data_IF_169721802782
#
_entry.id   IF_169721802782
#
_cell.length_a   1.000
_cell.length_b   1.000
_cell.length_c   1.000
_cell.angle_alpha   90.00
_cell.angle_beta   90.00
_cell.angle_gamma   90.00
#
_symmetry.space_group_name_H-M   'P 1'
#
loop_
_entity.id
_entity.type
_entity.pdbx_description
1 polymer ?
#
# COMPACT_ATOMS: atom_id res chain seq x y z
N UNK A 1 -7.11 -23.11 -23.15
CA UNK A 1 -6.01 -23.70 -24.03
C UNK A 1 -4.78 -23.28 -22.79
N UNK A 2 -4.31 -24.88 -22.86
CA UNK A 2 -2.59 -25.19 -21.83
C UNK A 2 -2.14 -24.24 -22.32
N UNK A 3 -0.87 -23.74 -21.19
CA UNK A 3 -0.05 -22.91 -21.78
C UNK A 3 1.50 -23.46 -22.59
N UNK A 4 1.18 -24.76 -22.34
CA UNK A 4 2.57 -25.84 -23.19
C UNK A 4 1.82 -25.88 -24.44
N UNK A 5 0.94 -25.74 -25.29
CA UNK A 5 0.43 -25.76 -26.53
C UNK A 5 0.48 -24.84 -27.35
N UNK A 6 0.15 -23.16 -26.42
CA UNK A 6 0.71 -21.99 -27.25
C UNK A 6 2.25 -21.88 -26.84
N UNK A 7 2.77 -22.44 -26.07
CA UNK A 7 4.22 -22.47 -25.76
C UNK A 7 4.97 -23.13 -27.21
N UNK A 8 4.32 -24.53 -27.55
CA UNK A 8 4.80 -25.27 -28.61
C UNK A 8 4.83 -24.48 -30.02
N UNK A 9 3.64 -24.03 -30.61
CA UNK A 9 2.99 -23.01 -31.55
C UNK A 9 4.64 -21.80 -31.49
N UNK A 10 5.03 -21.51 -30.80
CA UNK A 10 5.92 -19.90 -30.59
C UNK A 10 7.77 -21.03 -30.85
N UNK A 11 7.43 -22.41 -30.27
CA UNK A 11 8.94 -22.65 -30.32
C UNK A 11 9.19 -23.25 -31.79
N UNK A 12 7.83 -24.11 -32.15
CA UNK A 12 8.23 -24.05 -33.52
C UNK A 12 8.02 -23.00 -34.76
N UNK A 13 7.69 -22.04 -34.58
CA UNK A 13 7.94 -20.78 -35.07
C UNK A 13 9.25 -20.00 -34.99
N UNK A 14 9.97 -20.54 -33.89
CA UNK A 14 11.45 -19.88 -33.54
C UNK A 14 12.26 -20.89 -34.26
N UNK A 15 12.07 -22.50 -34.53
CA UNK A 15 12.49 -23.46 -34.91
C UNK A 15 12.73 -23.43 -36.32
N UNK A 16 11.46 -23.23 -37.05
CA UNK A 16 11.31 -23.82 -38.17
C UNK A 16 11.81 -21.67 -39.16
N UNK A 17 12.54 -21.07 -38.35
CA UNK A 17 12.83 -20.10 -39.02
C UNK A 17 14.70 -19.22 -38.19
N UNK A 18 15.35 -19.79 -39.77
CA UNK A 18 16.98 -19.75 -39.22
C UNK A 18 16.92 -17.89 -39.06
N UNK A 19 16.50 -17.08 -39.52
CA UNK A 19 16.20 -15.58 -39.26
C UNK A 19 16.39 -15.34 -38.23
N UNK A 20 15.45 -15.67 -36.55
CA UNK A 20 15.39 -15.66 -35.73
C UNK A 20 16.27 -15.54 -34.85
N UNK A 21 17.36 -14.55 -34.43
CA UNK A 21 18.00 -15.09 -33.15
C UNK A 21 17.35 -14.81 -31.97
N UNK A 22 17.53 -15.55 -30.93
CA UNK A 22 17.68 -15.19 -29.46
C UNK A 22 18.85 -15.78 -28.89
N UNK A 23 19.90 -15.10 -28.59
CA UNK A 23 20.64 -15.01 -27.58
C UNK A 23 20.61 -13.83 -26.17
N UNK A 24 21.04 -14.40 -25.37
CA UNK A 24 21.60 -13.11 -23.96
C UNK A 24 21.61 -12.33 -24.68
N UNK A 25 22.53 -11.72 -25.83
CA UNK A 25 22.93 -10.19 -25.92
C UNK A 25 21.95 -9.96 -27.63
N UNK A 26 21.18 -10.34 -27.87
CA UNK A 26 20.51 -10.18 -29.12
C UNK A 26 19.67 -11.19 -29.26
N UNK A 27 18.47 -9.85 -29.52
CA UNK A 27 16.99 -10.17 -29.74
C UNK A 27 16.76 -9.84 -31.39
N UNK A 28 17.00 -10.90 -32.56
CA UNK A 28 16.49 -10.20 -33.85
C UNK A 28 15.46 -11.05 -33.97
N UNK A 29 14.39 -10.27 -34.42
CA UNK A 29 13.41 -10.98 -34.98
C UNK A 29 12.79 -10.11 -36.51
N UNK A 30 13.07 -11.33 -37.60
CA UNK A 30 12.54 -10.07 -38.95
C UNK A 30 11.49 -9.44 -39.06
N UNK A 31 11.36 -8.40 -39.80
CA UNK A 31 10.05 -7.87 -39.45
C UNK A 31 8.98 -8.35 -39.85
N UNK A 32 8.85 -9.20 -41.02
CA UNK A 32 7.72 -10.21 -41.90
C UNK A 32 7.08 -11.17 -40.60
N UNK A 33 8.05 -11.38 -39.99
CA UNK A 33 7.48 -12.80 -38.96
C UNK A 33 7.34 -12.24 -37.03
N UNK A 34 7.81 -10.97 -37.46
CA UNK A 34 7.63 -10.42 -35.64
C UNK A 34 6.03 -9.91 -35.53
N UNK A 35 5.25 -9.71 -36.06
CA UNK A 35 3.89 -9.58 -35.54
C UNK A 35 3.12 -10.88 -35.09
N UNK A 36 3.37 -11.95 -35.84
CA UNK A 36 3.15 -13.02 -35.87
C UNK A 36 4.26 -14.30 -34.10
N UNK A 37 5.44 -13.88 -34.52
CA UNK A 37 5.97 -14.15 -32.96
C UNK A 37 5.31 -13.29 -31.89
N UNK A 38 5.05 -11.98 -32.00
CA UNK A 38 4.43 -11.19 -30.59
C UNK A 38 3.02 -11.76 -30.43
N UNK A 39 2.34 -12.59 -31.13
CA UNK A 39 1.43 -12.86 -31.18
C UNK A 39 1.00 -14.23 -30.47
N UNK A 40 1.99 -14.91 -31.09
CA UNK A 40 2.18 -16.42 -30.06
C UNK A 40 2.89 -16.18 -28.75
N UNK A 41 3.49 -15.14 -28.85
CA UNK A 41 4.03 -14.71 -27.45
C UNK A 41 3.47 -14.25 -26.47
N UNK A 42 2.46 -13.07 -26.62
CA UNK A 42 1.40 -12.95 -25.86
C UNK A 42 0.43 -13.73 -25.43
N UNK A 43 -0.10 -14.72 -26.38
CA UNK A 43 -1.12 -15.73 -26.43
C UNK A 43 -0.24 -16.92 -25.20
N UNK A 44 0.78 -17.30 -25.36
CA UNK A 44 1.22 -18.06 -24.53
C UNK A 44 1.53 -17.36 -22.61
N UNK A 45 2.26 -15.65 -22.86
CA UNK A 45 1.86 -15.69 -21.66
C UNK A 45 0.50 -15.28 -20.99
N UNK A 46 -0.55 -15.34 -21.92
CA UNK A 46 -1.72 -14.89 -21.24
C UNK A 46 -2.47 -16.17 -21.31
N UNK A 47 -1.80 -17.04 -21.32
CA UNK A 47 -2.90 -18.59 -21.20
C UNK A 47 -1.98 -19.44 -20.07
N UNK A 48 -0.65 -18.69 -19.73
CA UNK A 48 0.27 -19.16 -18.74
C UNK A 48 -0.58 -18.23 -17.48
N UNK A 49 -0.74 -17.15 -17.68
CA UNK A 49 -1.36 -16.85 -16.26
C UNK A 49 -2.94 -16.82 -15.95
N UNK A 50 -3.63 -17.31 -16.95
CA UNK A 50 -5.05 -17.63 -16.58
C UNK A 50 -4.90 -19.14 -16.34
N UNK A 51 -3.82 -20.16 -16.98
CA UNK A 51 -3.79 -21.32 -15.72
C UNK A 51 -3.40 -21.36 -14.68
N UNK A 52 -2.18 -20.50 -13.84
CA UNK A 52 -1.96 -20.34 -12.81
C UNK A 52 -2.69 -19.28 -12.00
N UNK A 53 -3.62 -18.55 -12.08
CA UNK A 53 -4.35 -17.55 -11.74
C UNK A 53 -5.56 -17.38 -12.22
N UNK A 54 -6.55 -18.82 -12.05
CA UNK A 54 -7.88 -18.78 -12.71
C UNK A 54 -8.95 -17.68 -12.68
N UNK A 55 -9.12 -17.19 -11.11
CA UNK A 55 -10.40 -16.65 -11.00
C UNK A 55 -9.30 -14.80 -10.64
N UNK A 56 -8.12 -14.41 -11.23
CA UNK A 56 -7.68 -13.40 -10.75
C UNK A 56 -8.49 -12.69 -11.72
N UNK A 57 -9.02 -12.40 -13.04
CA UNK A 57 -10.01 -11.75 -13.45
C UNK A 57 -11.29 -11.40 -13.11
N UNK A 58 -11.49 -12.15 -12.23
CA UNK A 58 -13.34 -11.88 -11.76
C UNK A 58 -13.01 -10.75 -10.74
N UNK A 59 -11.61 -11.21 -9.55
CA UNK A 59 -11.42 -10.90 -8.51
C UNK A 59 -11.44 -9.57 -8.58
N UNK A 60 -10.18 -8.93 -10.02
CA UNK A 60 -9.71 -7.45 -10.06
C UNK A 60 -10.80 -7.01 -10.71
N UNK A 61 -11.54 -7.59 -11.36
CA UNK A 61 -12.81 -6.35 -11.89
C UNK A 61 -14.10 -5.99 -10.87
N UNK A 62 -14.26 -7.19 -9.58
CA UNK A 62 -15.02 -6.89 -8.54
C UNK A 62 -14.48 -5.73 -7.94
N UNK A 63 -13.06 -6.06 -7.45
CA UNK A 63 -12.11 -4.83 -6.67
C UNK A 63 -12.04 -3.78 -7.41
N UNK A 64 -11.81 -3.30 -8.69
CA UNK A 64 -12.02 -2.22 -9.54
C UNK A 64 -13.25 -1.56 -9.40
N UNK A 65 -14.30 -2.52 -9.48
CA UNK A 65 -15.56 -1.82 -9.32
C UNK A 65 -15.53 -0.90 -7.90
N UNK A 66 -15.66 -2.19 -7.07
CA UNK A 66 -15.58 -1.19 -5.84
C UNK A 66 -14.56 -0.18 -5.11
N UNK A 67 -13.56 -0.03 -6.08
CA UNK A 67 -12.62 1.34 -5.61
C UNK A 67 -13.08 1.76 -6.48
N UNK A 68 -13.20 2.21 -7.70
CA UNK A 68 -14.38 3.26 -8.51
C UNK A 68 -14.86 4.00 -7.77
N UNK A 69 -15.95 2.98 -7.08
CA UNK A 69 -17.20 3.77 -6.52
C UNK A 69 -17.12 4.31 -5.47
N UNK A 70 -15.57 3.74 -4.36
CA UNK A 70 -15.10 4.84 -3.24
C UNK A 70 -14.74 5.76 -3.64
N UNK A 71 -13.60 5.44 -5.03
CA UNK A 71 -13.11 7.13 -5.13
C UNK A 71 -13.80 7.99 -5.77
N UNK A 72 -14.69 7.99 -6.38
CA UNK A 72 -15.84 8.55 -7.10
C UNK A 72 -16.30 9.49 -6.01
N UNK A 73 -16.91 8.41 -4.80
CA UNK A 73 -17.62 9.05 -3.90
C UNK A 73 -16.53 9.91 -2.73
N UNK A 74 -15.38 9.84 -2.65
CA UNK A 74 -14.33 11.04 -1.72
C UNK A 74 -14.71 11.88 -2.89
N UNK A 75 -14.32 11.65 -3.88
CA UNK A 75 -13.88 12.43 -4.91
C UNK A 75 -15.34 13.95 -5.10
N UNK A 76 -16.54 12.95 -5.16
CA UNK A 76 -17.67 14.10 -5.07
C UNK A 76 -17.87 14.56 -3.39
N UNK A 77 -17.46 13.73 -2.35
CA UNK A 77 -17.89 14.36 -1.28
C UNK A 77 -17.04 15.81 -0.68
N UNK A 78 -16.32 15.35 -0.68
CA UNK A 78 -14.80 16.24 -0.64
C UNK A 78 -14.51 18.09 -1.86
N UNK A 79 -15.05 17.37 -3.18
CA UNK A 79 -15.23 18.39 -3.77
C UNK A 79 -13.16 18.07 -4.48
N UNK A 80 -12.44 16.44 -4.66
CA UNK A 80 -11.39 16.78 -4.86
C UNK A 80 -11.49 16.28 -6.57
N UNK A 81 -10.56 17.14 -7.12
CA UNK A 81 -9.87 16.85 -8.54
C UNK A 81 -9.39 15.56 -8.76
N UNK A 82 -8.43 15.19 -7.78
CA UNK A 82 -7.46 14.06 -8.03
C UNK A 82 -7.62 12.95 -6.86
N UNK A 83 -7.48 12.16 -7.12
CA UNK A 83 -6.61 10.95 -6.24
C UNK A 83 -5.45 10.32 -6.52
N UNK A 84 -4.39 10.71 -6.51
CA UNK A 84 -3.28 10.06 -7.22
C UNK A 84 -2.47 9.35 -6.71
N UNK A 85 -2.78 7.72 -7.36
CA UNK A 85 -1.66 6.59 -7.07
C UNK A 85 -0.87 6.28 -7.91
N UNK A 86 -0.33 5.55 -7.35
CA UNK A 86 1.12 5.06 -8.26
C UNK A 86 0.80 4.51 -9.53
N UNK A 87 1.78 4.33 -10.42
CA UNK A 87 1.68 3.82 -12.36
C UNK A 87 0.95 2.41 -12.26
N UNK A 88 1.93 1.48 -11.57
CA UNK A 88 1.55 0.25 -11.23
C UNK A 88 0.26 0.11 -10.88
N UNK A 89 -0.17 0.71 -9.86
CA UNK A 89 -2.24 0.57 -9.21
C UNK A 89 -3.14 0.83 -10.87
N UNK A 90 -2.56 1.97 -11.37
CA UNK A 90 -3.23 2.04 -12.26
C UNK A 90 -3.37 1.39 -13.12
N UNK A 91 -2.48 1.09 -13.53
CA UNK A 91 -1.63 -0.20 -14.67
C UNK A 91 -2.67 -1.38 -13.91
N UNK A 92 -2.70 -1.68 -12.82
CA UNK A 92 -3.26 -3.37 -12.12
C UNK A 92 -4.62 -3.04 -12.48
N UNK A 93 -5.44 -1.65 -12.51
CA UNK A 93 -6.38 -1.49 -12.46
C UNK A 93 -7.05 -1.62 -13.72
N UNK A 94 -6.70 -1.21 -14.59
CA UNK A 94 -6.48 -0.64 -16.19
C UNK A 94 -6.67 -1.82 -17.10
N UNK A 95 -4.97 -2.08 -17.13
CA UNK A 95 -4.56 -3.29 -17.87
C UNK A 95 -4.31 -4.69 -17.02
N UNK A 96 -5.05 -5.20 -16.15
CA UNK A 96 -4.43 -6.08 -15.23
C UNK A 96 -3.87 -6.98 -16.10
N UNK A 97 -3.95 -8.08 -17.32
CA UNK A 97 -3.52 -8.63 -17.85
C UNK A 97 -2.07 -8.45 -18.23
N UNK A 98 -2.09 -7.16 -18.99
CA UNK A 98 -0.94 -7.09 -19.13
C UNK A 98 0.00 -6.72 -18.40
N UNK A 99 -0.50 -6.05 -17.09
CA UNK A 99 0.26 -5.75 -15.85
C UNK A 99 1.20 -6.77 -14.93
N UNK A 100 0.22 -8.05 -15.00
CA UNK A 100 0.59 -9.36 -14.15
C UNK A 100 1.55 -10.42 -15.24
N UNK A 101 1.24 -10.03 -16.75
CA UNK A 101 2.14 -11.26 -17.85
C UNK A 101 3.50 -10.16 -17.88
N UNK A 102 3.92 -9.12 -17.42
CA UNK A 102 4.87 -8.40 -17.86
C UNK A 102 6.02 -9.23 -17.13
N UNK A 103 5.80 -9.45 -15.76
CA UNK A 103 6.85 -10.42 -15.13
C UNK A 103 7.37 -11.69 -16.12
N UNK A 104 6.81 -12.34 -16.91
CA UNK A 104 7.04 -13.68 -17.93
C UNK A 104 7.44 -12.71 -19.24
N UNK A 105 8.15 -11.76 -19.39
CA UNK A 105 8.56 -11.34 -20.56
C UNK A 105 9.90 -12.08 -20.68
N UNK A 106 10.51 -11.76 -20.01
CA UNK A 106 11.85 -12.53 -19.72
C UNK A 106 12.48 -13.31 -19.06
N UNK A 107 11.31 -14.02 -18.70
CA UNK A 107 11.35 -15.26 -18.35
C UNK A 107 11.06 -16.71 -19.33
N UNK A 108 10.19 -16.46 -20.53
CA UNK A 108 9.66 -16.60 -21.26
C UNK A 108 11.02 -17.04 -22.62
N UNK A 109 11.69 -15.67 -22.91
CA UNK A 109 12.79 -15.43 -23.60
C UNK A 109 13.90 -16.30 -22.99
N UNK A 110 14.06 -16.55 -21.61
CA UNK A 110 14.67 -17.20 -21.38
C UNK A 110 14.45 -18.92 -21.98
N UNK A 111 13.41 -19.27 -21.38
CA UNK A 111 12.85 -20.56 -22.14
C UNK A 111 12.89 -20.72 -23.56
N UNK A 112 12.59 -19.77 -24.52
CA UNK A 112 12.87 -19.75 -25.84
C UNK A 112 15.12 -20.09 -26.54
N UNK A 113 15.06 -19.73 -25.57
CA UNK A 113 16.75 -20.02 -25.54
C UNK A 113 17.31 -21.08 -25.11
N UNK A 114 16.54 -21.72 -24.46
CA UNK A 114 16.88 -23.00 -23.57
C UNK A 114 17.66 -22.57 -22.76
N UNK A 115 18.45 -21.08 -22.11
CA UNK A 115 18.44 -21.16 -20.70
C UNK A 115 18.01 -21.67 -19.26
N UNK A 116 16.65 -22.41 -19.68
CA UNK A 116 15.78 -22.78 -18.74
C UNK A 116 15.27 -23.93 -19.46
N UNK A 117 14.80 -24.53 -18.71
CA UNK A 117 13.73 -26.19 -18.90
C UNK A 117 12.11 -25.54 -18.17
N UNK A 118 11.59 -26.30 -19.60
CA UNK A 118 9.61 -25.94 -19.15
C UNK A 118 9.27 -26.23 -17.95
N UNK A 119 9.79 -27.15 -16.58
CA UNK A 119 9.45 -27.50 -15.47
C UNK A 119 10.05 -26.02 -14.71
N UNK A 120 11.08 -25.64 -14.77
CA UNK A 120 11.59 -24.93 -13.51
C UNK A 120 11.29 -23.37 -14.05
N UNK A 121 11.05 -23.35 -15.66
CA UNK A 121 9.66 -22.24 -15.94
C UNK A 121 8.80 -21.87 -15.29
N UNK A 122 7.49 -23.00 -15.45
CA UNK A 122 6.74 -23.61 -14.60
C UNK A 122 6.83 -23.40 -13.23
N UNK A 123 7.20 -23.60 -12.73
CA UNK A 123 7.43 -23.44 -11.17
C UNK A 123 7.91 -22.07 -10.97
N UNK A 124 8.47 -21.63 -11.14
CA UNK A 124 9.10 -20.09 -10.75
C UNK A 124 8.53 -18.48 -10.94
N UNK A 125 7.64 -18.94 -12.68
CA UNK A 125 7.19 -18.29 -12.97
C UNK A 125 5.64 -18.05 -12.37
N UNK A 126 5.14 -19.06 -12.03
CA UNK A 126 4.05 -19.12 -11.07
C UNK A 126 3.94 -19.11 -10.00
N UNK A 127 5.04 -19.38 -9.34
CA UNK A 127 5.38 -18.20 -8.29
C UNK A 127 5.25 -16.81 -8.27
N UNK A 128 6.20 -16.12 -9.02
CA UNK A 128 6.29 -15.11 -9.54
C UNK A 128 4.53 -14.68 -9.68
N UNK A 129 3.95 -15.10 -10.31
CA UNK A 129 2.97 -14.21 -10.75
C UNK A 129 1.73 -14.13 -9.38
N UNK A 130 1.91 -15.67 -8.94
CA UNK A 130 1.13 -15.58 -7.53
C UNK A 130 1.86 -14.29 -6.52
N UNK A 131 2.86 -14.28 -6.49
CA UNK A 131 3.32 -12.81 -5.45
C UNK A 131 2.91 -11.59 -5.99
N UNK A 132 2.89 -11.57 -7.53
CA UNK A 132 2.77 -9.86 -8.30
C UNK A 132 1.17 -9.29 -7.90
N UNK A 133 0.60 -10.54 -8.19
CA UNK A 133 -0.69 -11.12 -8.24
C UNK A 133 -1.44 -10.02 -6.27
N UNK A 134 -0.94 -10.95 -5.38
CA UNK A 134 -1.15 -11.13 -4.28
C UNK A 134 -0.17 -9.53 -3.63
N UNK A 135 0.65 -8.85 -4.19
CA UNK A 135 0.90 -7.69 -4.22
C UNK A 135 0.30 -6.64 -4.61
N UNK A 136 -0.30 -6.48 -5.70
CA UNK A 136 -0.80 -5.57 -6.39
C UNK A 136 -2.19 -5.73 -5.73
N UNK A 137 -2.92 -6.75 -5.48
CA UNK A 137 -4.10 -6.87 -4.77
C UNK A 137 -4.55 -6.16 -3.90
N UNK A 138 -2.98 -6.60 -2.50
CA UNK A 138 -3.15 -5.81 -1.52
C UNK A 138 -2.82 -4.01 -1.67
N UNK A 139 -1.86 -3.68 -2.35
CA UNK A 139 -2.02 -2.07 -2.62
C UNK A 139 -3.37 -1.57 -2.85
N UNK A 140 -3.76 -2.31 -3.71
CA UNK A 140 -5.71 -1.37 -4.25
C UNK A 140 -6.51 -1.78 -3.12
N UNK A 141 -6.33 -2.92 -2.21
CA UNK A 141 -7.39 -3.27 -1.01
C UNK A 141 -6.81 -1.85 0.20
N UNK A 142 -5.84 -1.49 0.48
CA UNK A 142 -4.81 -1.09 1.01
C UNK A 142 -5.72 0.64 1.35
N UNK A 143 -5.23 1.01 -0.15
CA UNK A 143 -6.17 2.19 -0.71
C UNK A 143 -7.83 2.39 -0.92
N UNK A 144 -8.29 1.21 -1.17
CA UNK A 144 -9.86 1.27 -0.78
C UNK A 144 -9.81 1.36 0.69
N UNK A 145 -9.52 0.54 1.87
CA UNK A 145 -9.95 0.48 2.72
C UNK A 145 -9.75 1.85 3.23
N UNK A 146 -8.45 2.15 3.34
CA UNK A 146 -8.15 3.62 3.85
C UNK A 146 -9.26 4.96 2.96
N UNK A 147 -9.70 5.28 1.87
CA UNK A 147 -11.00 5.77 1.22
C UNK A 147 -12.16 5.44 1.54
N UNK A 148 -12.30 4.37 2.54
CA UNK A 148 -13.38 3.61 2.41
C UNK A 148 -13.55 4.37 4.29
N UNK A 149 -12.61 4.57 4.72
CA UNK A 149 -12.39 5.17 5.73
C UNK A 149 -12.88 6.64 5.38
N UNK A 150 -12.01 7.56 4.75
CA UNK A 150 -12.54 8.69 4.65
C UNK A 150 -14.04 9.21 4.71
N UNK A 151 -14.93 7.96 3.26
CA UNK A 151 -16.13 7.97 3.09
C UNK A 151 -17.11 7.50 4.52
N UNK A 152 -16.71 7.21 4.86
CA UNK A 152 -17.71 6.72 6.53
C UNK A 152 -17.26 7.81 7.53
N UNK A 153 -16.43 8.04 7.61
CA UNK A 153 -15.69 10.32 8.18
C UNK A 153 -16.73 11.05 8.30
N UNK A 154 -17.22 10.73 6.83
CA UNK A 154 -17.97 12.15 6.10
C UNK A 154 -17.36 13.48 5.82
N UNK A 155 -16.20 13.16 5.29
CA UNK A 155 -15.03 14.19 5.30
C UNK A 155 -16.46 15.40 4.69
N UNK A 156 -15.47 16.51 5.01
CA UNK A 156 -16.05 17.85 4.98
C UNK A 156 -14.74 18.67 3.73
N UNK A 157 -13.26 18.71 4.48
CA UNK A 157 -12.54 19.03 3.84
C UNK A 157 -11.78 18.21 4.11
N UNK A 158 -10.21 18.38 3.10
CA UNK A 158 -8.97 17.26 2.93
C UNK A 158 -8.09 18.36 3.18
N UNK A 159 -7.16 18.51 3.95
CA UNK A 159 -6.07 19.14 4.01
C UNK A 159 -4.72 18.26 3.57
N UNK A 160 -3.76 18.46 2.93
CA UNK A 160 -2.50 18.06 2.81
C UNK A 160 -1.39 18.73 3.60
N UNK A 161 -0.41 17.82 4.33
CA UNK A 161 0.61 18.28 4.86
C UNK A 161 2.01 18.36 3.96
N UNK A 162 2.40 19.56 4.04
CA UNK A 162 3.37 19.30 2.76
C UNK A 162 4.72 20.01 4.23
N UNK A 163 6.01 18.85 3.63
CA UNK A 163 7.10 18.46 4.95
C UNK A 163 8.01 19.61 3.98
N UNK A 164 8.81 20.37 4.23
CA UNK A 164 10.10 21.01 3.97
C UNK A 164 11.11 20.31 3.47
N UNK A 165 11.52 20.29 2.17
CA UNK A 165 12.49 19.57 1.67
C UNK A 165 13.76 19.56 2.75
N UNK A 166 14.26 18.29 2.63
CA UNK A 166 15.51 17.57 3.75
C UNK A 166 16.31 17.86 2.42
N UNK A 167 17.80 18.93 2.57
CA UNK A 167 18.51 18.34 2.19
C UNK A 167 20.00 17.44 2.85
N UNK A 168 20.00 16.74 2.04
CA UNK A 168 21.68 15.85 2.69
C UNK A 168 22.75 16.68 1.78
N UNK A 169 23.10 16.71 2.85
CA UNK A 169 24.32 17.52 2.89
C UNK A 169 25.80 16.54 3.39
N UNK A 170 26.78 16.75 3.08
CA UNK A 170 27.95 16.45 3.86
C UNK A 170 28.23 16.10 5.19
N UNK A 171 27.47 16.69 5.88
CA UNK A 171 27.46 17.18 7.57
C UNK A 171 25.98 16.81 7.98
N UNK A 172 25.49 15.68 7.20
CA UNK A 172 23.97 15.34 7.60
C UNK A 172 23.06 15.92 6.80
N UNK A 173 21.64 15.55 7.37
CA UNK A 173 20.18 16.08 6.92
C UNK A 173 20.66 17.71 7.48
N UNK A 174 20.05 18.76 6.49
CA UNK A 174 19.80 20.31 6.95
C UNK A 174 18.75 20.53 6.00
N UNK A 175 17.59 21.05 7.14
CA UNK A 175 16.35 21.61 6.31
C UNK A 175 16.90 22.77 5.42
N UNK A 176 16.59 22.95 4.56
CA UNK A 176 16.50 23.97 3.02
C UNK A 176 16.23 24.85 3.87
N UNK A 177 16.86 25.78 3.96
CA UNK A 177 17.60 27.24 4.51
C UNK A 177 16.82 28.28 4.36
N UNK A 178 15.29 28.09 3.54
CA UNK A 178 14.25 28.81 3.08
C UNK A 178 13.66 29.49 4.68
N UNK A 179 13.33 30.81 5.19
CA UNK A 179 12.45 30.45 6.36
C UNK A 179 11.27 30.80 6.03
N UNK A 180 10.90 29.52 5.54
CA UNK A 180 9.51 29.62 5.34
C UNK A 180 8.91 29.16 6.80
N UNK A 181 7.97 29.39 7.25
CA UNK A 181 7.13 29.05 8.24
C UNK A 181 6.89 27.43 8.85
N UNK A 182 6.57 27.22 9.71
CA UNK A 182 6.35 25.78 9.90
C UNK A 182 5.18 25.71 9.00
N UNK A 183 5.41 24.62 8.44
CA UNK A 183 4.65 24.00 7.34
C UNK A 183 2.85 23.75 7.77
N UNK A 184 2.22 24.46 7.72
CA UNK A 184 0.46 24.32 7.91
C UNK A 184 -0.50 23.63 7.04
N UNK A 185 -0.58 22.92 7.87
CA UNK A 185 -1.67 21.91 6.92
C UNK A 185 -2.40 22.86 5.63
N UNK A 186 -2.59 23.07 4.72
CA UNK A 186 -3.44 23.04 3.68
C UNK A 186 -4.39 22.57 3.02
N UNK A 187 -5.59 23.50 2.85
CA UNK A 187 -6.82 22.94 2.10
C UNK A 187 -6.17 22.64 1.16
N UNK A 188 -6.53 21.30 0.31
CA UNK A 188 -6.57 20.79 -0.51
C UNK A 188 -7.50 19.93 -1.78
N UNK A 189 -7.23 20.49 -2.98
CA UNK A 189 -8.11 19.21 -4.00
C UNK A 189 -7.53 18.04 -4.12
N UNK A 190 -6.66 17.44 -4.00
CA UNK A 190 -5.73 16.47 -4.41
C UNK A 190 -5.81 15.69 -3.15
N UNK A 191 -5.95 14.21 -3.34
CA UNK A 191 -5.57 13.33 -2.34
C UNK A 191 -4.12 12.80 -2.83
N UNK A 192 -3.61 12.26 -1.99
CA UNK A 192 -2.37 11.50 -2.91
C UNK A 192 -1.96 10.70 -1.82
N UNK A 193 -2.11 9.29 -2.34
CA UNK A 193 -1.08 7.96 -1.78
C UNK A 193 0.08 7.60 -2.58
N UNK A 194 0.55 8.63 -3.27
CA UNK A 194 1.72 8.37 -3.84
C UNK A 194 2.92 8.99 -2.23
N UNK A 195 4.26 8.07 -2.49
CA UNK A 195 5.14 7.86 -1.51
C UNK A 195 6.08 9.48 -1.89
N UNK A 196 5.70 10.25 -1.15
CA UNK A 196 6.42 11.41 -1.33
C UNK A 196 7.79 11.40 -0.42
N UNK A 197 8.92 11.55 -1.39
CA UNK A 197 10.51 11.15 -0.79
C UNK A 197 10.95 11.89 0.66
N UNK A 198 9.94 12.06 1.57
CA UNK A 198 9.96 12.98 2.69
C UNK A 198 10.28 11.97 3.90
N UNK A 199 11.16 11.41 4.45
CA UNK A 199 11.21 10.39 5.87
C UNK A 199 10.73 10.64 6.98
N UNK A 200 9.19 10.76 7.28
CA UNK A 200 9.19 11.22 8.69
C UNK A 200 7.90 10.19 9.41
N UNK A 201 8.30 9.23 10.30
CA UNK A 201 7.80 8.30 10.67
C UNK A 201 6.20 8.92 10.94
N UNK A 202 5.89 10.05 11.56
CA UNK A 202 4.32 10.48 11.98
C UNK A 202 4.02 11.82 11.49
N UNK A 203 4.86 11.88 10.51
CA UNK A 203 3.76 13.03 9.65
C UNK A 203 2.75 12.18 8.89
N UNK A 204 1.22 12.84 9.19
CA UNK A 204 0.71 12.65 8.42
C UNK A 204 0.33 12.97 7.30
N UNK A 205 0.09 11.85 6.13
CA UNK A 205 -0.19 12.47 4.76
C UNK A 205 -0.48 13.47 4.00
N UNK A 206 -2.37 13.35 5.39
CA UNK A 206 -3.30 14.33 4.80
C UNK A 206 -4.02 14.01 6.33
N UNK A 207 -5.19 14.94 5.80
CA UNK A 207 -5.79 15.50 7.26
C UNK A 207 -7.46 15.84 6.98
N UNK A 208 -8.25 15.04 7.35
CA UNK A 208 -10.04 15.00 7.25
C UNK A 208 -10.17 15.81 8.07
N UNK A 209 -11.10 16.71 7.78
CA UNK A 209 -12.62 17.59 9.14
C UNK A 209 -13.48 16.57 8.77
N UNK A 210 -13.48 15.86 9.87
CA UNK A 210 -14.84 14.28 9.96
C UNK A 210 -16.08 15.18 10.19
N UNK A 211 -16.93 14.76 9.38
CA UNK A 211 -18.44 15.48 10.07
C UNK A 211 -19.26 13.80 10.95
N UNK A 212 -18.75 12.72 10.58
CA UNK A 212 -19.30 11.75 11.69
C UNK A 212 -18.37 12.21 13.11
N UNK A 213 -17.33 12.60 12.93
CA UNK A 213 -16.28 12.31 14.22
C UNK A 213 -16.59 13.61 15.30
N UNK A 214 -16.63 14.59 14.38
CA UNK A 214 -16.93 16.22 14.67
C UNK A 214 -15.61 16.71 14.40
N UNK A 215 -14.63 16.03 14.50
CA UNK A 215 -12.72 16.33 14.85
C UNK A 215 -11.91 16.30 13.71
N UNK A 216 -10.92 16.56 13.53
CA UNK A 216 -10.06 16.48 12.45
C UNK A 216 -9.52 15.35 12.92
N UNK A 217 -9.21 14.26 11.56
CA UNK A 217 -8.72 12.87 11.40
C UNK A 217 -7.37 13.00 10.67
N UNK A 218 -6.67 12.22 11.37
CA UNK A 218 -5.44 12.85 10.65
C UNK A 218 -4.53 11.01 9.98
N UNK A 219 -3.94 11.16 9.25
CA UNK A 219 -3.59 9.47 8.62
C UNK A 219 -2.24 9.71 7.83
N UNK A 220 -1.75 8.22 8.82
CA UNK A 220 -0.26 8.47 7.69
C UNK A 220 -0.43 6.78 7.03
N UNK A 221 -0.75 7.14 5.88
CA UNK A 221 -0.52 5.61 5.08
C UNK A 221 0.69 5.17 4.59
N UNK A 222 1.31 5.92 4.78
CA UNK A 222 2.82 5.07 4.47
C UNK A 222 4.20 5.02 5.60
N UNK A 223 4.35 4.63 6.39
CA UNK A 223 5.14 4.84 7.56
C UNK A 223 6.56 5.06 7.50
N UNK A 224 7.30 5.55 7.04
CA UNK A 224 9.12 5.68 6.84
C UNK A 224 10.02 5.83 8.12
N UNK A 225 11.07 4.95 7.68
CA UNK A 225 11.93 5.16 8.60
C UNK A 225 12.82 6.67 8.68
N UNK A 226 12.92 7.39 9.67
CA UNK A 226 13.20 8.43 9.70
C UNK A 226 14.80 8.53 11.07
N UNK A 227 15.18 6.95 11.23
CA UNK A 227 16.57 6.75 11.70
C UNK A 227 17.62 7.80 11.47
N UNK A 228 17.98 8.55 12.45
CA UNK A 228 18.84 9.37 11.73
C UNK A 228 18.74 10.80 10.83
N UNK A 229 17.36 10.85 10.69
CA UNK A 229 16.64 12.51 9.89
C UNK A 229 16.37 13.15 10.56
N UNK A 230 16.13 13.99 10.22
CA UNK A 230 15.26 15.25 10.82
C UNK A 230 13.84 15.31 11.07
N UNK A 231 13.15 15.24 12.35
CA UNK A 231 11.92 14.91 12.64
C UNK A 231 11.52 15.69 12.29
N UNK A 232 10.00 15.91 12.02
CA UNK A 232 8.67 16.48 12.16
C UNK A 232 8.24 16.27 12.99
N UNK A 233 7.41 16.96 14.17
CA UNK A 233 6.24 16.39 15.19
C UNK A 233 5.18 17.21 15.57
N UNK A 234 4.25 16.44 15.63
CA UNK A 234 3.10 17.13 16.10
C UNK A 234 3.29 18.02 17.23
N UNK A 235 3.24 19.37 16.91
CA UNK A 235 2.34 19.93 18.41
C UNK A 235 1.34 18.86 18.97
N UNK A 236 1.53 18.60 19.97
CA UNK A 236 0.20 18.22 20.93
C UNK A 236 0.16 19.48 21.70
N UNK A 237 1.29 20.20 21.58
CA UNK A 237 0.86 20.87 23.18
C UNK A 237 -0.67 21.32 23.15
N UNK A 238 -1.32 21.70 21.96
CA UNK A 238 -2.77 22.70 21.85
C UNK A 238 -3.92 21.24 21.33
N UNK A 239 -3.47 19.82 20.91
CA UNK A 239 -4.54 19.11 20.65
C UNK A 239 -4.83 18.54 22.20
N UNK A 240 -3.72 17.94 22.72
CA UNK A 240 -4.55 16.91 23.66
C UNK A 240 -3.62 16.83 24.65
N UNK A 241 -3.23 17.40 26.15
CA UNK A 241 -2.29 17.57 27.40
C UNK A 241 -2.60 15.69 27.66
N UNK A 242 -3.53 14.62 27.42
CA UNK A 242 -3.38 13.35 27.67
C UNK A 242 -2.58 12.93 26.62
N UNK A 243 -2.52 13.60 25.35
CA UNK A 243 -1.83 12.63 24.66
C UNK A 243 -0.15 12.37 25.14
N UNK A 244 -0.06 11.13 25.18
CA UNK A 244 1.15 10.50 25.64
C UNK A 244 2.24 10.57 24.34
N UNK A 245 3.36 10.72 24.74
CA UNK A 245 4.28 10.82 23.77
C UNK A 245 5.76 9.68 23.65
N UNK A 246 6.21 9.33 22.92
CA UNK A 246 6.99 8.20 22.86
C UNK A 246 8.69 9.04 22.34
N UNK A 247 9.57 8.53 22.91
CA UNK A 247 10.88 8.74 23.35
C UNK A 247 11.61 7.78 21.46
N UNK A 248 12.54 8.31 20.97
CA UNK A 248 12.76 7.33 20.07
C UNK A 248 13.04 5.88 20.23
N UNK A 249 14.57 5.83 21.32
CA UNK A 249 14.31 4.48 22.20
C UNK A 249 13.41 3.46 22.27
N UNK A 250 11.95 4.04 22.34
CA UNK A 250 10.75 3.40 23.14
C UNK A 250 10.01 2.82 21.22
N UNK A 251 10.70 3.85 20.33
CA UNK A 251 10.18 2.98 18.74
C UNK A 251 11.21 2.31 17.95
N UNK A 252 12.65 2.11 19.13
CA UNK A 252 13.68 1.41 18.34
C UNK A 252 13.46 -0.10 17.79
N UNK A 253 12.24 -1.16 18.85
CA UNK A 253 11.43 -1.93 18.62
C UNK A 253 10.91 -2.12 17.55
N UNK A 254 10.16 -1.22 16.93
CA UNK A 254 9.70 -0.53 15.28
C UNK A 254 10.25 -0.96 14.22
N UNK A 255 11.40 -0.58 14.85
CA UNK A 255 12.32 0.02 13.06
C UNK A 255 13.40 -1.27 13.32
N UNK A 256 13.64 -2.24 13.94
CA UNK A 256 14.28 -3.29 14.12
C UNK A 256 13.42 -4.49 13.02
N UNK A 257 11.89 -3.96 12.89
CA UNK A 257 11.44 -5.17 12.41
C UNK A 257 10.56 -4.26 11.46
N UNK A 258 10.86 -3.01 10.67
CA UNK A 258 10.20 -2.32 9.83
C UNK A 258 9.93 -3.43 8.49
N UNK A 259 11.07 -3.42 8.04
CA UNK A 259 11.63 -4.74 6.50
C UNK A 259 10.47 -6.09 7.12
N UNK A 260 11.02 -6.52 8.38
CA UNK A 260 10.58 -8.29 8.55
C UNK A 260 9.26 -7.90 8.59
N UNK A 261 8.50 -7.21 9.13
CA UNK A 261 6.81 -7.07 9.37
C UNK A 261 6.33 -6.13 8.47
N UNK A 262 7.10 -5.34 7.79
CA UNK A 262 6.20 -4.46 6.39
C UNK A 262 5.40 -3.87 6.92
N UNK A 263 6.13 -3.15 7.76
CA UNK A 263 5.34 -2.13 8.53
C UNK A 263 5.01 -0.83 7.57
N UNK A 264 6.03 -0.54 6.24
CA UNK A 264 5.68 0.72 5.94
C UNK A 264 4.46 0.68 5.60
N UNK A 265 3.53 -0.28 5.18
CA UNK A 265 2.13 -0.05 4.38
C UNK A 265 1.07 0.33 5.05
N UNK A 266 0.90 0.37 6.84
CA UNK A 266 0.46 0.64 7.67
C UNK A 266 -0.14 1.55 7.81
N UNK A 267 -1.40 2.03 8.32
CA UNK A 267 -1.91 3.50 8.54
C UNK A 267 -2.47 3.56 9.83
N UNK A 268 -1.75 4.82 10.41
CA UNK A 268 -1.55 5.12 11.77
C UNK A 268 -3.19 6.53 11.58
N UNK A 269 -3.96 6.56 12.66
CA UNK A 269 -4.89 7.65 12.68
C UNK A 269 -4.81 8.28 13.89
N UNK A 270 -5.11 9.61 13.79
CA UNK A 270 -4.99 10.66 15.22
C UNK A 270 -5.91 11.32 15.10
N UNK A 271 -6.88 11.46 16.07
CA UNK A 271 -8.00 12.44 16.69
C UNK A 271 -7.57 13.20 17.14
N UNK A 272 -7.74 14.90 16.68
CA UNK A 272 -7.27 15.91 16.83
C UNK A 272 -8.80 16.73 17.18
N UNK A 273 -9.13 18.05 18.06
CA UNK A 273 -10.19 18.31 18.19
C UNK A 273 -10.03 20.17 17.10
N UNK A 274 -8.69 20.02 17.04
CA UNK A 274 -8.26 21.14 16.26
C UNK A 274 -7.71 20.91 14.85
N UNK A 275 -7.53 21.68 14.05
CA UNK A 275 -6.38 21.06 12.89
C UNK A 275 -5.31 21.39 13.90
N UNK A 276 -3.97 19.98 13.32
CA UNK A 276 -2.71 20.26 14.13
C UNK A 276 -1.85 21.35 13.41
N UNK A 277 -1.37 22.17 14.26
CA UNK A 277 0.11 22.66 13.94
C UNK A 277 1.22 21.44 14.02
N UNK A 278 2.31 21.41 13.31
CA UNK A 278 3.29 20.61 12.65
C UNK A 278 4.63 21.62 13.15
N UNK A 279 5.05 21.37 13.89
CA UNK A 279 6.33 21.86 14.19
C UNK A 279 7.91 21.00 13.64
N UNK A 280 8.57 21.73 12.89
CA UNK A 280 9.73 21.37 12.80
C UNK A 280 10.96 21.15 14.49
N UNK A 281 10.85 20.25 14.79
CA UNK A 281 11.77 20.35 15.78
C UNK A 281 13.44 19.44 15.30
N UNK A 282 14.13 20.19 15.83
CA UNK A 282 15.96 19.54 15.13
C UNK A 282 16.31 19.15 16.16
N UNK A 283 15.82 18.79 17.48
CA UNK A 283 16.12 18.04 18.76
C UNK A 283 15.36 17.04 19.29
N UNK A 284 14.17 16.71 18.84
CA UNK A 284 13.06 16.19 19.20
C UNK A 284 13.17 14.99 19.33
N UNK A 285 13.40 13.98 20.86
CA UNK A 285 13.01 12.62 20.70
C UNK A 285 11.44 12.41 21.14
N UNK A 286 11.02 12.74 20.84
CA UNK A 286 9.18 12.88 21.17
C UNK A 286 8.39 12.98 19.71
N UNK A 287 7.93 11.77 19.71
CA UNK A 287 6.94 11.52 18.42
C UNK A 287 5.55 10.94 19.69
N UNK A 288 4.16 11.76 18.87
CA UNK A 288 3.18 11.90 18.97
C UNK A 288 2.40 10.28 19.06
N UNK A 289 1.45 9.85 19.93
CA UNK A 289 1.07 8.26 19.93
C UNK A 289 -0.37 8.91 18.75
N UNK A 290 -0.41 7.54 18.13
CA UNK A 290 -1.74 7.03 17.04
C UNK A 290 -2.80 6.88 17.82
N UNK A 291 -3.83 7.51 17.73
CA UNK A 291 -5.30 6.70 18.52
C UNK A 291 -5.77 5.55 18.12
N UNK A 292 -4.94 5.35 16.73
CA UNK A 292 -5.39 3.98 16.14
C UNK A 292 -4.26 3.37 15.23
N UNK A 293 -4.12 1.71 14.99
CA UNK A 293 -3.19 1.92 13.82
C UNK A 293 -4.56 0.66 13.23
N UNK A 294 -4.26 0.80 11.62
CA UNK A 294 -4.93 -0.24 10.81
C UNK A 294 -3.90 -1.11 9.47
N UNK A 295 -4.10 -2.39 10.10
CA UNK A 295 -3.39 -3.10 9.24
C UNK A 295 -4.38 -3.54 8.80
N UNK A 296 -3.72 -3.00 7.05
CA UNK A 296 -4.79 -4.69 6.00
C UNK A 296 -3.83 -5.82 5.92
N UNK A 297 -4.50 -6.92 5.92
CA UNK A 297 -3.74 -7.89 5.69
C UNK A 297 -3.85 -8.09 4.66
N UNK A 298 -2.33 -9.06 3.91
CA UNK A 298 -2.33 -9.75 2.83
C UNK A 298 -3.09 -10.73 2.72
N UNK A 299 -3.96 -11.73 1.42
CA UNK A 299 -4.07 -12.99 1.76
C UNK A 299 -3.18 -14.10 1.71
N UNK A 300 -1.85 -13.09 1.68
CA UNK A 300 -1.40 -14.47 1.77
C UNK A 300 -0.32 -14.72 2.96
N UNK A 301 -0.27 -13.42 3.88
CA UNK A 301 -0.30 -13.39 5.08
C UNK A 301 -0.45 -14.38 6.33
N UNK A 302 0.58 -15.10 6.97
CA UNK A 302 0.23 -16.13 7.88
C UNK A 302 -0.27 -15.22 9.05
N UNK A 303 -1.12 -16.18 10.08
CA UNK A 303 -1.83 -15.55 10.99
C UNK A 303 -1.16 -15.49 12.28
N UNK A 304 -0.04 -15.94 12.29
CA UNK A 304 1.12 -16.07 13.47
C UNK A 304 2.02 -14.58 13.09
N UNK A 305 2.42 -13.96 11.98
CA UNK A 305 2.71 -12.99 11.12
C UNK A 305 1.89 -11.70 11.35
N UNK A 306 0.81 -12.16 11.21
CA UNK A 306 -0.64 -10.70 11.34
C UNK A 306 -0.37 -10.45 12.96
N UNK A 307 -0.33 -11.86 13.67
CA UNK A 307 -0.53 -11.41 15.34
C UNK A 307 1.25 -10.41 16.02
N UNK A 308 2.02 -11.03 15.20
CA UNK A 308 3.17 -10.80 15.72
C UNK A 308 3.28 -9.27 15.34
N UNK A 309 3.03 -8.49 14.18
CA UNK A 309 2.58 -7.22 13.68
C UNK A 309 1.64 -6.42 14.59
N UNK A 310 0.55 -7.08 14.72
CA UNK A 310 -0.64 -6.37 15.63
C UNK A 310 0.17 -6.09 17.61
N UNK A 311 0.75 -7.19 17.90
CA UNK A 311 1.72 -6.84 19.49
C UNK A 311 2.74 -5.88 19.43
N UNK A 312 3.31 -5.94 18.38
CA UNK A 312 4.11 -5.08 18.06
C UNK A 312 3.95 -3.78 18.32
N UNK A 313 3.08 -3.52 17.67
CA UNK A 313 2.00 -2.25 17.42
C UNK A 313 1.42 -2.00 18.76
N UNK A 314 0.68 -3.07 19.19
CA UNK A 314 0.56 -2.74 20.75
C UNK A 314 1.21 -2.19 21.62
N UNK A 315 2.09 -3.20 22.31
CA UNK A 315 3.02 -3.00 23.09
C UNK A 315 3.74 -1.76 23.04
N UNK A 316 4.38 -1.27 21.90
CA UNK A 316 5.35 -0.50 21.06
C UNK A 316 4.33 1.33 21.12
N UNK A 317 3.67 1.19 20.18
CA UNK A 317 3.02 2.47 20.53
C UNK A 317 1.87 2.59 21.06
N UNK A 318 1.21 1.58 21.81
CA UNK A 318 0.13 1.52 22.73
C UNK A 318 -1.03 2.24 22.17
N UNK A 319 -1.71 2.41 21.20
CA UNK A 319 -2.68 3.13 20.46
C UNK A 319 -3.85 2.95 21.14
N UNK A 320 -4.83 3.99 21.05
CA UNK A 320 -5.74 4.55 22.18
C UNK A 320 -6.88 3.59 22.12
N UNK A 321 -7.25 3.63 21.28
CA UNK A 321 -8.24 2.80 20.17
C UNK A 321 -7.90 1.09 19.83
N UNK A 322 -6.39 0.81 20.02
CA UNK A 322 -6.17 -0.77 19.86
C UNK A 322 -5.28 -0.24 18.35
N UNK A 323 -5.25 -1.88 17.62
CA UNK A 323 -4.97 -2.09 16.52
C UNK A 323 -6.09 -3.35 16.04
N UNK A 324 -6.18 -2.63 14.59
CA UNK A 324 -6.88 -2.82 13.97
C UNK A 324 -6.79 -4.03 12.64
N UNK A 325 -7.03 -5.40 12.58
CA UNK A 325 -6.21 -6.00 11.96
C UNK A 325 -8.09 -6.23 10.71
N UNK A 326 -7.66 -5.30 9.54
CA UNK A 326 -8.49 -5.69 8.15
C UNK A 326 -8.22 -7.00 7.49
N UNK A 327 -9.05 -7.31 7.34
CA UNK A 327 -8.65 -9.01 6.37
C UNK A 327 -9.98 -8.99 5.49
N UNK A 328 -9.37 -9.14 3.76
CA UNK A 328 -9.90 -9.42 2.80
C UNK A 328 -10.61 -10.27 2.70
N UNK A 329 -10.20 -11.74 3.50
CA UNK A 329 -11.07 -12.82 4.04
C UNK A 329 -11.48 -13.23 4.98
N UNK A 330 -12.09 -13.90 5.59
CA UNK A 330 -12.09 -14.30 6.89
C UNK A 330 -10.91 -15.22 7.12
N UNK A 331 -10.65 -15.32 7.98
CA UNK A 331 -9.73 -16.34 8.41
C UNK A 331 -10.28 -17.90 8.42
N UNK A 332 -9.22 -18.19 8.01
CA UNK A 332 -9.79 -20.31 8.56
C UNK A 332 -9.88 -20.34 9.47
N UNK A 333 -8.51 -20.16 10.12
CA UNK A 333 -8.82 -20.01 12.08
C UNK A 333 -9.37 -19.10 12.89
N UNK A 334 -10.26 -19.08 13.67
CA UNK A 334 -10.49 -18.26 14.62
C UNK A 334 -9.10 -17.94 15.22
N UNK A 335 -9.27 -16.57 15.28
CA UNK A 335 -7.93 -16.55 16.58
C UNK A 335 -8.12 -16.90 18.15
N UNK A 336 -6.96 -18.06 18.13
CA UNK A 336 -7.39 -18.36 19.47
C UNK A 336 -7.69 -17.92 20.53
N UNK A 337 -7.37 -16.55 20.21
CA UNK A 337 -7.90 -15.71 22.04
C UNK A 337 -7.88 -14.38 21.50
N UNK A 338 -9.22 -13.59 22.11
CA UNK A 338 -8.93 -12.08 21.78
C UNK A 338 -7.61 -11.45 22.49
N UNK A 339 -6.61 -11.12 21.52
CA UNK A 339 -5.77 -10.36 22.79
C UNK A 339 -6.74 -8.74 22.69
N UNK A 340 -6.63 -8.30 24.14
CA UNK A 340 -6.57 -7.24 24.54
C UNK A 340 -6.05 -6.28 23.40
N UNK A 341 -7.09 -4.94 22.96
CA UNK A 341 -6.24 -4.03 21.91
C UNK A 341 -6.19 -4.16 20.87
N UNK A 342 -6.32 -5.58 20.12
CA UNK A 342 -6.26 -6.07 18.75
C UNK A 342 -7.76 -6.48 18.23
N UNK A 343 -8.05 -5.72 17.66
CA UNK A 343 -9.63 -5.90 17.02
C UNK A 343 -9.23 -6.49 15.51
N UNK A 344 -9.73 -7.84 15.35
CA UNK A 344 -10.01 -8.36 13.82
C UNK A 344 -11.08 -8.04 13.64
N UNK A 345 -11.05 -7.83 12.10
CA UNK A 345 -12.13 -7.21 11.25
C UNK A 345 -11.99 -8.19 9.67
N UNK A 346 -13.24 -8.98 10.07
CA UNK A 346 -13.47 -9.46 8.78
C UNK A 346 -14.19 -9.12 7.64
N UNK A 347 -13.47 -7.85 6.90
CA UNK A 347 -13.97 -7.06 6.02
C UNK A 347 -14.11 -6.96 4.80
N UNK A 348 -13.54 -8.01 4.39
CA UNK A 348 -13.71 -8.79 2.61
C UNK A 348 -13.66 -7.29 1.88
N UNK A 349 -14.70 -6.76 1.12
CA UNK A 349 -15.12 -5.66 0.07
C UNK A 349 -16.30 -4.75 0.79
N UNK A 350 -16.88 -4.57 2.10
CA UNK A 350 -18.06 -4.33 2.53
C UNK A 350 -17.34 -2.93 3.51
N UNK A 351 -17.73 -1.58 2.55
CA UNK A 351 -16.86 -0.77 3.74
C UNK A 351 -17.64 -0.63 4.78
N UNK A 352 -19.23 -1.32 5.14
CA UNK A 352 -19.85 -0.72 7.04
C UNK A 352 -18.96 -1.88 7.82
N UNK A 353 -18.20 -2.68 7.27
CA UNK A 353 -17.82 -3.65 8.81
C UNK A 353 -16.01 -2.96 8.92
N UNK A 354 -15.79 -1.34 8.28
CA UNK A 354 -15.16 -0.82 8.57
C UNK A 354 -15.42 0.15 9.83
N UNK A 355 -16.97 0.33 10.44
CA UNK A 355 -17.54 0.93 11.22
C UNK A 355 -17.11 1.14 12.82
N UNK A 356 -16.23 -0.36 12.69
CA UNK A 356 -15.91 -0.54 14.18
C UNK A 356 -14.88 0.63 14.53
N UNK A 357 -13.73 1.02 13.54
CA UNK A 357 -12.48 2.23 13.70
C UNK A 357 -13.23 3.27 13.68
N UNK A 358 -14.13 3.61 12.69
CA UNK A 358 -14.67 5.03 12.70
C UNK A 358 -15.67 5.22 14.50
N UNK A 359 -16.14 4.05 14.77
CA UNK A 359 -16.52 4.62 16.22
C UNK A 359 -15.93 4.82 16.76
N UNK A 360 -14.64 3.58 17.22
CA UNK A 360 -13.51 4.18 18.41
C UNK A 360 -12.89 5.73 17.98
N UNK A 361 -13.06 6.14 17.08
CA UNK A 361 -12.36 7.86 16.52
C UNK A 361 -13.34 8.83 17.40
N UNK A 362 -14.54 8.36 18.11
CA UNK A 362 -15.53 9.47 18.90
C UNK A 362 -15.41 9.35 20.40
N UNK A 363 -14.79 10.90 20.36
CA UNK A 363 -14.80 10.61 22.09
C UNK A 363 -15.72 10.79 22.98
N UNK A 364 -15.72 9.94 23.53
CA UNK A 364 -16.91 10.10 24.59
C UNK A 364 -17.83 9.07 24.66
N UNK A 365 -18.23 7.87 24.06
CA UNK A 365 -18.66 6.80 24.02
C UNK A 365 -17.90 5.79 24.87
N UNK A 366 -17.43 6.01 25.45
CA UNK A 366 -16.49 4.75 26.45
C UNK A 366 -17.87 4.47 27.81
N UNK A 367 -18.58 3.73 27.78
CA UNK A 367 -19.73 2.96 28.00
C UNK A 367 -18.69 2.07 29.77
#
# INVERSE_FOLDING_TARGET
>A
MKWQQSYADLRNLVTDNETIWLTSRVTLIPEQIRPRFYQLFDLTRTAFLREHLPNYSEETKRLKALYSNVEESVKSMLGLEEIAISVDISRFLDETEGRLSEPLVDRLFQLLRDERDVETFEKESSLVLKNSYAELFHQVYRHWAALSLIKLLRGRRLFSVKVPLIEMTARGPKIATDPEPIPKPQETKQLSFLSEAIPAFTVPNFIVDSGEVGQFVAFTTEIRDVYGQAHVMWRAADANPERAWFSHEELEPLWKRYDTLDLKHDVLFYVCDQLPDLALVADSERFARPDGVMICASRSAGMEYLREKGCLYRDHLRPRSGVFMVLPDPPEETPISPLEDIHWLSVGLEQSKLLPIVRSMKRGESS
#
